data_IF_763738300754
#
_entry.id   IF_763738300754
#
_cell.length_a   1.000
_cell.length_b   1.000
_cell.length_c   1.000
_cell.angle_alpha   90.00
_cell.angle_beta   90.00
_cell.angle_gamma   90.00
#
_symmetry.space_group_name_H-M   'P 1'
#
loop_
_entity.id
_entity.type
_entity.pdbx_description
1 polymer ?
#
# COMPACT_ATOMS: atom_id res chain seq x y z
N UNK A 1 -21.53 2.41 7.84
CA UNK A 1 -19.80 2.27 8.03
C UNK A 1 -19.55 3.70 7.53
N UNK A 2 -18.48 4.10 7.91
CA UNK A 2 -17.92 5.45 7.38
C UNK A 2 -16.86 4.67 6.37
N UNK A 3 -17.38 5.37 4.91
CA UNK A 3 -15.95 5.03 3.90
C UNK A 3 -14.74 5.30 4.03
N UNK A 4 -14.53 6.29 4.93
CA UNK A 4 -13.18 6.74 5.10
C UNK A 4 -12.28 5.93 6.17
N UNK A 5 -13.05 5.20 7.42
CA UNK A 5 -13.04 4.13 7.86
C UNK A 5 -12.31 3.10 7.42
N UNK A 6 -13.38 2.96 6.27
CA UNK A 6 -13.13 1.95 5.65
C UNK A 6 -11.64 1.81 4.86
N UNK A 7 -11.53 2.53 3.81
CA UNK A 7 -10.37 2.65 3.24
C UNK A 7 -9.35 3.11 3.67
N UNK A 8 -9.27 3.67 5.07
CA UNK A 8 -8.24 3.68 5.81
C UNK A 8 -8.03 2.21 6.42
N UNK A 9 -8.94 1.60 6.95
CA UNK A 9 -8.68 -0.20 7.24
C UNK A 9 -8.04 -0.62 6.23
N UNK A 10 -8.15 -0.69 5.68
CA UNK A 10 -7.39 -1.24 4.01
C UNK A 10 -6.43 -1.07 3.86
N UNK A 11 -5.96 0.41 3.42
CA UNK A 11 -4.47 0.89 3.56
C UNK A 11 -3.74 0.34 5.13
N UNK A 12 -4.36 0.27 6.15
CA UNK A 12 -3.71 -0.21 7.18
C UNK A 12 -3.39 -1.96 7.47
N UNK A 13 -4.55 -2.60 6.72
CA UNK A 13 -4.60 -3.56 6.63
C UNK A 13 -3.47 -4.59 5.64
N UNK A 14 -3.81 -4.05 4.04
CA UNK A 14 -2.44 -4.24 3.28
C UNK A 14 -1.32 -4.11 3.76
N UNK A 15 -1.05 -2.55 4.60
CA UNK A 15 0.11 -2.29 5.56
C UNK A 15 0.56 -3.61 6.35
N UNK A 16 0.38 -4.04 7.00
CA UNK A 16 0.47 -5.07 8.09
C UNK A 16 0.57 -6.30 7.20
N UNK A 17 -0.16 -6.67 6.08
CA UNK A 17 -0.26 -7.99 5.25
C UNK A 17 0.85 -8.01 4.09
N UNK A 18 1.59 -6.75 3.96
CA UNK A 18 2.79 -6.86 3.21
C UNK A 18 3.43 -6.99 4.12
N UNK A 19 3.89 -6.05 5.34
CA UNK A 19 4.84 -6.39 6.50
C UNK A 19 5.39 -8.19 6.99
N UNK A 20 3.82 -8.71 7.09
CA UNK A 20 3.76 -10.22 7.57
C UNK A 20 4.35 -11.24 6.01
N UNK A 21 3.66 -10.55 4.63
CA UNK A 21 4.91 -11.51 3.89
C UNK A 21 6.20 -11.37 3.66
N UNK A 22 6.45 -10.21 4.21
CA UNK A 22 8.13 -10.05 4.19
C UNK A 22 8.87 -11.17 5.42
N UNK A 23 7.99 -10.76 6.45
CA UNK A 23 8.10 -11.29 7.93
C UNK A 23 8.17 -13.23 7.53
N UNK A 24 7.10 -13.29 6.85
CA UNK A 24 7.62 -15.23 6.32
C UNK A 24 8.31 -15.74 5.75
N UNK A 25 9.31 -14.69 5.01
CA UNK A 25 10.37 -15.09 4.43
C UNK A 25 11.87 -15.29 5.64
N UNK A 26 11.48 -14.89 6.37
CA UNK A 26 12.44 -15.04 7.27
C UNK A 26 13.03 -15.84 7.99
N UNK A 27 14.37 -16.61 7.56
CA UNK A 27 14.58 -17.67 8.19
C UNK A 27 13.97 -19.23 7.27
N UNK A 28 12.96 -18.92 6.35
CA UNK A 28 12.70 -20.07 5.62
C UNK A 28 13.82 -20.19 4.17
N UNK A 29 13.67 -21.52 4.56
CA UNK A 29 14.60 -22.79 3.52
C UNK A 29 14.05 -22.10 1.82
N UNK A 30 14.39 -22.05 1.23
CA UNK A 30 14.02 -22.52 -0.14
C UNK A 30 14.09 -24.04 -0.51
N UNK A 31 13.69 -24.61 -1.76
CA UNK A 31 13.88 -25.68 -2.42
C UNK A 31 15.30 -26.48 -1.96
N UNK A 32 15.96 -25.45 -2.30
CA UNK A 32 17.78 -25.75 -2.34
C UNK A 32 18.23 -25.91 -1.31
N UNK A 33 17.59 -25.65 -0.15
CA UNK A 33 18.42 -25.56 1.12
C UNK A 33 18.87 -24.24 1.80
N UNK A 34 18.72 -23.53 0.79
CA UNK A 34 19.18 -21.61 1.23
C UNK A 34 18.31 -20.51 1.86
N UNK A 35 18.49 -20.24 2.71
CA UNK A 35 17.88 -19.27 3.87
C UNK A 35 17.00 -17.84 2.26
N UNK A 36 16.31 -17.82 2.36
CA UNK A 36 15.52 -16.96 1.20
C UNK A 36 15.67 -15.22 1.91
N UNK A 37 15.40 -15.10 3.36
CA UNK A 37 15.89 -13.66 3.60
C UNK A 37 16.49 -13.83 5.22
N UNK A 38 17.66 -13.39 5.36
CA UNK A 38 18.49 -13.67 6.40
C UNK A 38 17.90 -12.76 7.78
N UNK A 39 17.79 -12.96 9.39
CA UNK A 39 17.47 -12.33 9.84
C UNK A 39 17.79 -10.43 10.53
N UNK A 40 18.88 -10.54 9.69
CA UNK A 40 20.33 -9.30 9.38
C UNK A 40 19.29 -8.01 8.15
N UNK A 41 19.00 -8.64 6.95
CA UNK A 41 18.64 -8.30 6.43
C UNK A 41 16.86 -8.15 6.13
N UNK A 42 16.53 -8.24 6.73
CA UNK A 42 14.52 -8.20 7.81
C UNK A 42 14.40 -6.73 7.66
N UNK A 43 15.25 -5.86 8.40
CA UNK A 43 14.75 -4.39 8.50
C UNK A 43 15.19 -3.93 7.31
N UNK A 44 15.89 -3.80 6.36
CA UNK A 44 16.22 -3.22 5.11
C UNK A 44 15.04 -3.91 4.18
N UNK A 45 14.77 -5.05 3.79
CA UNK A 45 13.35 -5.75 3.35
C UNK A 45 12.24 -4.61 3.64
N UNK A 46 11.94 -4.33 5.08
CA UNK A 46 10.38 -3.67 5.57
C UNK A 46 11.10 -2.25 5.20
N UNK A 47 12.21 -1.59 5.71
CA UNK A 47 12.23 -0.13 4.95
C UNK A 47 11.93 0.64 4.12
N UNK A 48 11.95 0.14 2.99
CA UNK A 48 10.78 0.77 1.54
C UNK A 48 9.38 0.54 1.65
N UNK A 49 8.99 -0.35 2.27
CA UNK A 49 7.38 -0.59 2.56
C UNK A 49 7.04 -0.04 3.74
N UNK A 50 7.77 0.47 5.16
CA UNK A 50 7.25 1.41 5.76
C UNK A 50 7.41 2.70 5.81
N UNK A 51 8.38 3.06 4.73
CA UNK A 51 8.08 4.32 3.94
C UNK A 51 7.48 4.67 2.95
N UNK A 52 6.70 4.15 2.18
CA UNK A 52 5.86 3.64 1.25
C UNK A 52 4.22 3.93 1.91
N UNK A 53 4.28 2.97 2.55
CA UNK A 53 2.57 3.18 3.52
C UNK A 53 2.48 4.16 4.85
N UNK A 54 3.91 4.56 5.06
CA UNK A 54 3.87 5.65 5.97
C UNK A 54 3.14 6.77 5.66
N UNK A 55 3.84 7.02 4.51
CA UNK A 55 3.61 8.12 3.44
C UNK A 55 2.34 8.39 3.27
N UNK A 56 1.87 7.02 2.94
CA UNK A 56 0.05 7.14 2.29
C UNK A 56 -0.45 7.97 3.86
N UNK A 57 -0.06 6.58 4.87
CA UNK A 57 -1.19 6.62 5.77
C UNK A 57 -1.21 8.15 6.41
N UNK A 58 -0.19 8.33 6.57
CA UNK A 58 0.06 9.79 7.24
C UNK A 58 -0.62 11.01 6.21
N UNK A 59 -0.77 11.00 4.95
CA UNK A 59 -1.32 11.77 3.63
C UNK A 59 -2.65 11.62 4.23
N UNK A 60 -3.02 10.11 4.27
CA UNK A 60 -4.60 10.37 4.21
C UNK A 60 -5.06 10.44 5.19
N UNK A 61 -4.37 10.78 6.36
CA UNK A 61 -5.06 10.98 7.81
C UNK A 61 -5.26 12.79 7.96
N UNK A 62 -3.96 13.20 7.32
CA UNK A 62 -3.70 14.77 7.09
C UNK A 62 -4.78 14.92 6.41
N UNK A 63 -5.37 14.38 5.37
CA UNK A 63 -6.26 15.05 4.15
C UNK A 63 -7.42 15.11 5.05
N UNK A 64 -8.25 14.07 5.42
CA UNK A 64 -9.11 13.26 6.17
C UNK A 64 -9.23 14.31 7.49
N UNK A 65 -8.24 15.16 8.05
CA UNK A 65 -8.61 16.06 9.36
C UNK A 65 -8.58 17.46 9.18
N UNK A 66 -7.80 17.91 8.18
CA UNK A 66 -7.49 19.10 7.67
C UNK A 66 -8.65 19.81 6.48
N UNK A 67 -9.08 18.23 5.58
CA UNK A 67 -10.27 18.52 5.15
C UNK A 67 -9.89 20.15 3.83
N UNK A 68 -8.89 20.08 3.06
CA UNK A 68 -8.52 21.47 2.52
C UNK A 68 -9.21 21.82 1.11
N UNK A 69 -9.63 20.89 0.83
CA UNK A 69 -10.92 21.12 -0.59
C UNK A 69 -12.11 21.65 0.11
N UNK A 70 -12.70 22.70 -0.55
CA UNK A 70 -13.92 23.34 -0.79
C UNK A 70 -14.88 22.53 -0.80
N UNK A 71 -15.84 22.71 -0.28
CA UNK A 71 -17.33 21.77 -0.25
C UNK A 71 -17.89 21.63 -1.62
N UNK A 72 -18.69 20.53 -1.82
CA UNK A 72 -18.98 20.06 -3.53
C UNK A 72 -20.56 21.51 -3.35
N UNK A 73 -21.04 21.90 -4.19
CA UNK A 73 -21.99 22.52 -4.76
C UNK A 73 -23.18 21.08 -4.55
N UNK A 74 -22.80 20.20 -5.26
CA UNK A 74 -23.63 18.54 -4.65
C UNK A 74 -22.89 17.30 -4.78
N UNK A 75 -22.98 17.41 -3.08
CA UNK A 75 -21.82 16.11 -2.38
C UNK A 75 -22.60 15.08 -2.41
N UNK A 76 -24.15 14.98 -2.45
CA UNK A 76 -24.69 13.73 -2.03
C UNK A 76 -24.29 12.59 -3.64
N UNK A 77 -24.71 13.46 -4.66
CA UNK A 77 -24.41 13.21 -6.22
C UNK A 77 -22.97 12.48 -6.60
N UNK A 78 -22.09 12.94 -5.96
CA UNK A 78 -20.70 12.49 -6.89
C UNK A 78 -20.22 11.67 -5.50
N UNK A 79 -20.57 11.59 -4.31
CA UNK A 79 -20.10 10.97 -3.02
C UNK A 79 -19.71 9.64 -3.90
N UNK A 80 -20.51 9.03 -4.23
CA UNK A 80 -20.44 7.35 -4.50
C UNK A 80 -19.31 7.23 -5.80
N UNK A 81 -19.15 8.37 -6.80
CA UNK A 81 -18.31 7.63 -7.79
C UNK A 81 -16.98 8.18 -7.33
N UNK A 82 -16.69 9.02 -6.31
CA UNK A 82 -15.81 9.67 -5.95
C UNK A 82 -14.99 8.48 -5.05
N UNK A 83 -16.04 8.08 -4.14
CA UNK A 83 -15.73 6.32 -3.34
C UNK A 83 -15.14 5.28 -4.34
N UNK A 84 -16.27 5.03 -5.57
CA UNK A 84 -15.73 4.15 -5.91
C UNK A 84 -14.71 4.25 -6.96
N UNK A 85 -14.44 5.13 -7.23
CA UNK A 85 -12.89 5.49 -7.95
C UNK A 85 -11.50 5.83 -7.10
N UNK A 86 -11.72 6.08 -5.52
CA UNK A 86 -10.50 5.74 -4.45
C UNK A 86 -10.60 4.43 -4.26
N UNK A 87 -11.71 3.83 -3.87
CA UNK A 87 -11.59 2.49 -3.70
C UNK A 87 -10.84 1.15 -4.77
N UNK A 88 -11.20 1.72 -5.91
CA UNK A 88 -10.91 1.43 -6.97
C UNK A 88 -9.18 1.15 -7.09
N UNK A 89 -8.95 2.43 -7.09
CA UNK A 89 -7.21 2.95 -6.98
C UNK A 89 -6.33 2.40 -5.65
N UNK A 90 -7.41 2.29 -4.58
CA UNK A 90 -6.52 1.55 -3.27
C UNK A 90 -6.20 0.64 -3.45
N UNK A 91 -7.87 -0.47 -4.37
CA UNK A 91 -7.62 -1.57 -4.18
C UNK A 91 -6.20 -2.43 -5.00
N UNK A 92 -6.59 -1.41 -6.49
CA UNK A 92 -5.40 -1.90 -7.71
C UNK A 92 -3.66 -1.70 -6.58
N UNK A 93 -3.62 -0.52 -6.32
CA UNK A 93 -2.51 -0.39 -6.01
C UNK A 93 -2.18 -1.06 -4.62
N UNK A 94 -2.80 -1.66 -3.45
CA UNK A 94 -2.31 -2.48 -2.53
C UNK A 94 -2.09 -3.82 -3.22
N UNK A 95 -3.33 -4.26 -4.30
CA UNK A 95 -2.91 -5.65 -4.65
C UNK A 95 -1.79 -6.02 -5.13
N UNK A 96 -1.19 -4.68 -6.52
CA UNK A 96 -0.01 -4.59 -6.79
C UNK A 96 1.21 -4.71 -5.90
N UNK A 97 1.51 -3.71 -4.87
CA UNK A 97 2.18 -4.42 -4.12
C UNK A 97 2.73 -5.55 -3.37
N UNK A 98 1.37 -6.05 -3.19
CA UNK A 98 1.05 -6.94 -2.66
C UNK A 98 1.73 -8.67 -3.21
N UNK A 99 1.51 -8.23 -4.53
CA UNK A 99 1.77 -9.31 -5.73
C UNK A 99 3.13 -9.33 -5.86
N UNK A 100 3.58 -7.69 -5.75
CA UNK A 100 5.37 -7.99 -6.32
C UNK A 100 6.00 -8.08 -4.88
N UNK A 101 5.58 -8.25 -3.81
CA UNK A 101 6.66 -8.66 -2.45
C UNK A 101 6.19 -10.13 -2.41
N UNK A 102 5.08 -10.77 -2.93
CA UNK A 102 4.76 -12.05 -3.12
C UNK A 102 5.20 -12.99 -4.51
N UNK A 103 6.79 -12.28 -4.92
CA UNK A 103 7.19 -13.30 -6.24
C UNK A 103 7.80 -14.44 -5.59
N UNK A 104 8.53 -13.88 -4.73
CA UNK A 104 9.52 -15.32 -4.30
C UNK A 104 8.79 -16.42 -4.02
N UNK A 105 7.75 -16.29 -3.40
CA UNK A 105 6.79 -17.66 -3.07
C UNK A 105 6.21 -18.00 -4.31
N UNK A 106 5.38 -17.51 -5.42
CA UNK A 106 5.17 -17.87 -6.71
C UNK A 106 5.96 -18.36 -7.63
N UNK A 107 7.50 -17.76 -7.57
CA UNK A 107 7.94 -17.85 -9.01
C UNK A 107 9.68 -19.08 -8.18
N UNK A 108 9.92 -18.76 -6.78
CA UNK A 108 11.51 -19.30 -6.01
C UNK A 108 12.15 -18.65 -6.62
N UNK A 109 12.48 -17.57 -8.09
CA UNK A 109 13.62 -17.49 -8.45
C UNK A 109 13.59 -15.86 -8.30
N UNK A 110 13.44 -15.17 -7.75
CA UNK A 110 13.72 -13.71 -7.18
C UNK A 110 14.27 -13.37 -6.05
N UNK A 111 15.57 -12.47 -5.82
CA UNK A 111 15.80 -12.42 -4.11
C UNK A 111 14.49 -10.95 -3.99
N UNK A 112 14.18 -11.83 -2.48
CA UNK A 112 13.02 -10.64 -1.67
C UNK A 112 13.93 -9.48 -1.78
N UNK A 113 14.76 -9.02 -1.88
CA UNK A 113 14.90 -7.09 -1.60
C UNK A 113 14.83 -6.84 -2.98
N UNK A 114 14.98 -7.60 -4.38
CA UNK A 114 14.88 -6.93 -5.58
C UNK A 114 13.36 -7.33 -5.74
N UNK A 115 12.17 -7.78 -5.22
CA UNK A 115 10.91 -8.04 -5.01
C UNK A 115 10.26 -6.79 -4.70
N UNK A 116 11.05 -6.44 -3.16
CA UNK A 116 10.62 -5.66 -2.46
C UNK A 116 11.34 -3.59 -3.19
N UNK A 117 12.23 -3.88 -3.36
CA UNK A 117 12.69 -2.45 -5.12
C UNK A 117 12.29 -2.21 -5.64
N UNK A 118 11.59 -3.51 -6.28
CA UNK A 118 10.72 -3.23 -7.25
C UNK A 118 9.13 -2.60 -7.05
N UNK A 119 8.71 -3.58 -6.05
CA UNK A 119 7.01 -2.72 -5.14
C UNK A 119 7.75 -1.42 -4.96
N UNK A 120 8.48 -1.00 -4.56
CA UNK A 120 9.13 0.29 -3.90
C UNK A 120 9.12 1.05 -4.89
N UNK A 121 9.49 0.66 -6.05
CA UNK A 121 9.79 1.86 -7.67
C UNK A 121 8.14 1.98 -8.13
N UNK A 122 7.36 0.51 -8.37
CA UNK A 122 6.16 0.82 -8.87
C UNK A 122 4.83 1.40 -7.86
N UNK A 123 5.22 1.44 -6.54
CA UNK A 123 4.46 2.22 -5.99
C UNK A 123 4.77 4.06 -5.39
N UNK A 124 6.20 4.06 -6.07
CA UNK A 124 6.41 5.38 -6.72
C UNK A 124 5.76 6.06 -8.13
N UNK A 125 5.77 4.91 -9.25
CA UNK A 125 5.04 6.01 -9.90
C UNK A 125 3.33 5.85 -9.96
N UNK A 126 3.18 4.63 -9.19
CA UNK A 126 1.42 4.14 -9.04
C UNK A 126 1.05 5.84 -8.14
N UNK A 127 1.62 6.31 -7.38
CA UNK A 127 1.44 7.37 -6.25
C UNK A 127 1.16 9.15 -7.11
N UNK A 128 1.53 8.83 -8.12
CA UNK A 128 1.06 9.67 -9.41
C UNK A 128 0.01 9.79 -9.46
N UNK A 129 -1.20 8.77 -9.39
CA UNK A 129 -2.48 8.71 -9.77
C UNK A 129 -2.89 8.58 -8.21
N UNK A 130 -2.84 7.87 -7.92
CA UNK A 130 -3.48 6.77 -6.08
C UNK A 130 -3.11 7.94 -5.43
N UNK A 131 -2.45 8.99 -5.22
CA UNK A 131 -2.73 9.19 -3.89
C UNK A 131 -3.54 11.22 -4.12
N UNK A 132 -3.43 11.79 -5.50
CA UNK A 132 -4.34 12.69 -5.44
C UNK A 132 -5.84 12.43 -5.68
N UNK A 133 -5.76 11.11 -6.21
CA UNK A 133 -7.80 10.57 -5.98
C UNK A 133 -7.84 10.27 -4.34
N UNK A 134 -6.87 9.83 -3.56
CA UNK A 134 -6.99 9.65 -2.50
C UNK A 134 -7.34 10.97 -1.19
N UNK A 135 -6.38 11.59 -1.48
CA UNK A 135 -6.02 13.42 -0.99
C UNK A 135 -7.45 13.60 -1.38
N UNK A 136 -7.82 14.11 -2.78
CA UNK A 136 -9.57 14.78 -2.75
C UNK A 136 -10.13 13.85 -2.03
N UNK A 137 -10.47 12.58 -2.37
CA UNK A 137 -11.70 12.37 -1.40
C UNK A 137 -11.97 12.23 -0.07
N UNK A 138 -10.60 12.33 0.82
CA UNK A 138 -10.46 12.66 2.03
C UNK A 138 -10.42 13.80 2.36
N UNK A 139 -9.82 15.12 1.51
CA UNK A 139 -9.99 16.11 2.13
C UNK A 139 -11.20 17.09 1.43
N UNK A 140 -11.96 16.54 0.85
CA UNK A 140 -13.34 17.38 0.66
C UNK A 140 -14.08 17.01 1.99
N UNK A 141 -14.64 18.41 1.90
CA UNK A 141 -16.21 18.34 2.96
C UNK A 141 -16.83 18.40 2.51
#
# INVERSE_FOLDING_TARGET
MNKQLLLTAIWLASFVGTLAVIESYVQVEDATGKTVLIPEDRVDAMKPVVVVYGGYLTGILAFWFLKPFRPLRNPRKWHQYRFAVALACTLVFNAIILYLVSQHYLSGHTLVLDDVDTASTFAGLLSFVVAPVNAYYFGVQ
#
